data_IF_914066010873
#
_entry.id   IF_914066010873
#
_cell.length_a   1.000
_cell.length_b   1.000
_cell.length_c   1.000
_cell.angle_alpha   90.00
_cell.angle_beta   90.00
_cell.angle_gamma   90.00
#
_symmetry.space_group_name_H-M   'P 1'
#
loop_
_entity.id
_entity.type
_entity.pdbx_description
1 polymer ?
#
# COMPACT_ATOMS: atom_id res chain seq x y z
N UNK A 1 -6.10 -19.40 -1.20
CA UNK A 1 -5.79 -18.00 -0.86
C UNK A 1 -6.44 -16.93 -1.06
N UNK A 2 -7.10 -16.04 -0.16
CA UNK A 2 -7.79 -15.17 -0.34
C UNK A 2 -6.62 -13.63 -0.65
N UNK A 3 -7.38 -12.85 -1.31
CA UNK A 3 -6.25 -11.77 -1.86
C UNK A 3 -7.71 -10.66 -1.02
N UNK A 4 -7.28 -9.56 -0.59
CA UNK A 4 -8.02 -8.61 -0.49
C UNK A 4 -7.60 -7.23 -0.92
N UNK A 5 -8.22 -6.54 -1.42
CA UNK A 5 -7.89 -5.01 -1.88
C UNK A 5 -8.88 -4.02 -1.24
N UNK A 6 -8.03 -3.03 -0.07
CA UNK A 6 -9.08 -2.02 0.21
C UNK A 6 -9.33 -1.02 -0.60
N UNK A 7 -10.26 -0.99 -0.24
CA UNK A 7 -11.37 0.25 -1.09
C UNK A 7 -11.50 1.25 -0.16
N UNK A 8 -9.90 2.07 -0.42
CA UNK A 8 -9.37 3.49 0.55
C UNK A 8 -10.21 4.86 -0.49
N UNK A 9 -11.36 4.58 -0.81
CA UNK A 9 -11.46 6.04 -1.83
C UNK A 9 -10.60 6.36 -2.65
N UNK A 10 -9.46 5.57 -2.92
CA UNK A 10 -8.35 6.46 -3.46
C UNK A 10 -7.41 5.02 -4.27
N UNK A 11 -7.24 5.33 -5.05
CA UNK A 11 -6.01 4.04 -6.06
C UNK A 11 -6.77 3.73 -7.21
N UNK A 12 -5.70 3.17 -8.24
CA UNK A 12 -6.30 2.18 -9.34
C UNK A 12 -7.00 1.37 -9.24
N UNK A 13 -7.79 0.88 -8.19
CA UNK A 13 -8.28 -0.48 -7.36
C UNK A 13 -8.81 -1.65 -8.66
N UNK A 14 -9.17 -0.98 -9.88
CA UNK A 14 -9.86 -1.70 -11.33
C UNK A 14 -8.47 -2.51 -11.61
N UNK A 15 -7.82 -1.74 -12.34
CA UNK A 15 -6.11 -2.11 -12.89
C UNK A 15 -5.53 -3.11 -12.18
N UNK A 16 -5.53 -2.92 -10.52
CA UNK A 16 -5.19 -3.85 -9.18
C UNK A 16 -5.41 -5.39 -9.58
N UNK A 17 -7.16 -4.89 -9.39
CA UNK A 17 -8.23 -6.46 -9.83
C UNK A 17 -7.79 -6.68 -10.99
N UNK A 18 -7.28 -5.73 -12.02
CA UNK A 18 -7.81 -6.66 -13.16
C UNK A 18 -6.61 -7.55 -13.49
N UNK A 19 -5.04 -6.89 -12.90
CA UNK A 19 -3.62 -7.80 -13.12
C UNK A 19 -3.58 -8.44 -12.39
N UNK A 20 -4.33 -8.57 -11.11
CA UNK A 20 -4.28 -9.99 -9.99
C UNK A 20 -5.16 -11.42 -10.97
N UNK A 21 -6.13 -10.94 -11.36
CA UNK A 21 -7.21 -11.45 -11.69
C UNK A 21 -6.70 -12.42 -13.61
N UNK A 22 -5.44 -11.41 -13.85
CA UNK A 22 -4.64 -11.93 -15.24
C UNK A 22 -4.31 -13.63 -14.69
N UNK A 23 -3.48 -12.58 -13.69
CA UNK A 23 -2.50 -13.91 -13.06
C UNK A 23 -3.17 -15.34 -12.31
N UNK A 24 -4.41 -15.46 -12.58
CA UNK A 24 -5.43 -16.45 -12.13
C UNK A 24 -5.52 -16.38 -10.64
N UNK A 25 -5.47 -15.27 -9.93
CA UNK A 25 -6.07 -15.01 -8.52
C UNK A 25 -7.60 -14.22 -9.18
N UNK A 26 -8.10 -14.58 -7.84
CA UNK A 26 -9.99 -13.97 -7.60
C UNK A 26 -9.74 -12.81 -6.09
N UNK A 27 -9.23 -11.49 -6.57
CA UNK A 27 -9.27 -10.70 -5.28
C UNK A 27 -10.79 -10.49 -4.80
N UNK A 28 -10.97 -9.72 -3.85
CA UNK A 28 -11.75 -9.22 -3.37
C UNK A 28 -11.63 -7.71 -3.01
N UNK A 29 -12.59 -6.70 -3.43
CA UNK A 29 -12.15 -5.43 -3.22
C UNK A 29 -13.20 -5.18 -1.80
N UNK A 30 -12.70 -4.62 -0.86
CA UNK A 30 -13.11 -4.55 1.11
C UNK A 30 -13.32 -3.05 0.88
N UNK A 31 -14.87 -3.24 0.55
CA UNK A 31 -15.28 -1.64 1.73
C UNK A 31 -15.42 -1.28 2.96
N UNK A 32 -15.13 -2.53 3.74
CA UNK A 32 -15.56 -2.27 5.38
C UNK A 32 -14.69 -3.56 5.88
N UNK A 33 -14.12 -3.53 7.13
CA UNK A 33 -13.41 -3.95 7.86
C UNK A 33 -13.39 -5.76 8.05
N UNK A 34 -14.83 -6.23 8.30
CA UNK A 34 -15.12 -7.41 7.85
C UNK A 34 -14.66 -8.01 6.68
N UNK A 35 -14.57 -7.62 5.53
CA UNK A 35 -14.30 -8.27 4.09
C UNK A 35 -12.88 -8.82 4.74
N UNK A 36 -12.30 -7.87 5.46
CA UNK A 36 -10.55 -8.41 5.73
C UNK A 36 -10.13 -9.77 6.20
N UNK A 37 -11.36 -10.28 6.71
CA UNK A 37 -11.45 -11.42 7.89
C UNK A 37 -10.78 -12.46 6.88
N UNK A 38 -10.00 -13.54 7.30
CA UNK A 38 -9.21 -14.39 7.23
C UNK A 38 -8.19 -14.45 5.54
N UNK A 39 -7.66 -13.12 5.18
CA UNK A 39 -7.25 -12.41 4.11
C UNK A 39 -5.68 -13.30 4.40
N UNK A 40 -5.28 -13.65 3.07
CA UNK A 40 -3.41 -14.07 2.88
C UNK A 40 -3.01 -13.21 2.70
N UNK A 41 -3.79 -12.05 1.92
CA UNK A 41 -3.21 -10.80 1.75
C UNK A 41 -3.89 -9.73 1.61
N UNK A 42 -3.26 -8.55 2.08
CA UNK A 42 -4.09 -7.51 1.71
C UNK A 42 -3.20 -6.40 1.05
N UNK A 43 -3.83 -5.65 -0.01
CA UNK A 43 -3.54 -5.03 -0.57
C UNK A 43 -3.90 -3.27 -0.33
N UNK A 44 -3.00 -2.59 0.02
CA UNK A 44 -3.47 -1.13 0.43
C UNK A 44 -3.08 -0.36 -0.67
N UNK A 45 -3.99 -0.17 -1.63
CA UNK A 45 -3.42 1.19 -2.76
C UNK A 45 -3.49 2.31 -2.34
N UNK A 46 -3.11 3.91 -2.59
CA UNK A 46 -3.72 4.63 -2.61
C UNK A 46 -2.48 5.82 -3.76
N UNK A 47 -3.35 6.72 -3.49
CA UNK A 47 -3.37 7.88 -4.83
C UNK A 47 -3.86 9.12 -4.18
N UNK A 48 -2.89 10.08 -4.50
CA UNK A 48 -3.15 11.78 -4.38
C UNK A 48 -2.13 11.91 -2.66
N UNK A 49 -3.14 12.74 -2.13
CA UNK A 49 -2.50 13.57 -0.91
C UNK A 49 -2.37 12.16 0.18
N UNK A 50 -1.20 12.38 1.27
CA UNK A 50 -1.23 11.34 2.29
C UNK A 50 -2.37 11.50 3.13
N UNK A 51 -2.68 13.04 3.64
CA UNK A 51 -3.84 13.55 4.40
C UNK A 51 -5.05 12.54 3.61
N UNK A 52 -4.88 12.69 2.86
CA UNK A 52 -6.71 12.46 2.31
C UNK A 52 -6.73 11.13 2.30
N UNK A 53 -5.82 10.09 1.73
CA UNK A 53 -6.19 8.80 2.10
C UNK A 53 -6.28 8.50 3.07
N UNK A 54 -5.50 8.70 4.31
CA UNK A 54 -5.61 8.83 6.00
C UNK A 54 -7.02 8.96 6.35
N UNK A 55 -7.75 9.94 5.81
CA UNK A 55 -8.72 10.14 6.04
C UNK A 55 -10.14 9.29 5.81
N UNK A 56 -9.94 9.17 4.40
CA UNK A 56 -10.66 8.03 3.91
C UNK A 56 -10.81 7.10 4.52
N UNK A 57 -9.57 6.59 5.65
CA UNK A 57 -8.94 5.19 6.01
C UNK A 57 -9.80 5.28 6.78
N UNK A 58 -9.92 6.39 7.96
CA UNK A 58 -10.64 6.71 9.01
C UNK A 58 -11.91 6.32 8.93
N UNK A 59 -12.53 7.47 8.06
CA UNK A 59 -14.00 6.98 7.67
C UNK A 59 -14.50 5.91 7.37
N UNK A 60 -13.78 4.97 7.14
CA UNK A 60 -14.32 3.37 6.69
C UNK A 60 -13.49 1.98 8.03
N UNK A 61 -13.08 3.13 8.89
CA UNK A 61 -12.73 2.00 10.00
C UNK A 61 -11.09 1.38 9.38
N UNK A 62 -10.90 1.20 8.82
CA UNK A 62 -9.51 0.98 8.01
C UNK A 62 -8.15 1.31 9.32
N UNK A 63 -8.22 2.51 9.17
CA UNK A 63 -7.38 3.27 9.91
C UNK A 63 -6.87 2.64 11.27
N UNK A 64 -7.85 2.60 12.44
CA UNK A 64 -7.71 1.78 13.58
C UNK A 64 -7.08 -0.01 13.58
N UNK A 65 -7.75 -0.38 12.39
CA UNK A 65 -7.81 -1.89 12.48
C UNK A 65 -6.44 -2.25 11.61
N UNK A 66 -6.14 -1.14 10.97
CA UNK A 66 -4.34 -1.36 10.35
C UNK A 66 -3.45 -0.90 11.21
N UNK A 67 -3.62 -0.16 11.90
CA UNK A 67 -2.82 -0.18 13.11
C UNK A 67 -2.58 -0.87 14.35
N UNK A 68 -3.60 -1.77 14.42
CA UNK A 68 -3.12 -3.06 15.38
C UNK A 68 -2.65 -4.21 14.65
N UNK A 69 -1.50 -4.40 14.59
CA UNK A 69 -0.85 -5.51 14.09
C UNK A 69 -1.73 -6.84 13.67
N UNK A 70 -2.35 -7.41 15.04
CA UNK A 70 -3.17 -8.26 15.84
C UNK A 70 -4.19 -8.86 14.89
N UNK A 71 -4.82 -7.99 14.19
CA UNK A 71 -6.25 -8.36 13.03
C UNK A 71 -5.27 -8.91 11.84
N UNK A 72 -4.39 -8.77 11.47
CA UNK A 72 -3.98 -9.27 10.20
C UNK A 72 -2.80 -9.97 10.66
N UNK A 73 -2.30 -9.86 11.68
CA UNK A 73 -0.90 -11.27 11.95
C UNK A 73 -0.71 -12.47 10.91
N UNK A 74 -1.84 -12.78 10.72
CA UNK A 74 -1.65 -14.26 9.64
C UNK A 74 -1.53 -13.30 8.61
N UNK A 75 -1.85 -12.46 7.89
CA UNK A 75 -1.60 -11.73 6.77
C UNK A 75 -0.85 -10.89 6.37
N UNK A 76 0.00 -10.92 4.80
CA UNK A 76 0.58 -10.49 4.61
C UNK A 76 -0.03 -8.95 3.80
N UNK A 77 0.41 -7.60 4.46
CA UNK A 77 -0.09 -6.42 3.77
C UNK A 77 0.99 -5.74 2.94
N UNK A 78 0.63 -4.80 1.78
CA UNK A 78 1.08 -4.60 0.69
C UNK A 78 0.71 -2.92 0.71
N UNK A 79 1.54 -2.39 0.78
CA UNK A 79 1.42 -1.05 0.37
C UNK A 79 1.90 -0.33 -1.07
N UNK A 80 1.11 0.57 -1.69
CA UNK A 80 1.36 0.83 -2.83
C UNK A 80 0.96 2.25 -3.25
N UNK A 81 2.46 2.81 -3.81
CA UNK A 81 2.54 4.05 -3.74
C UNK A 81 2.00 5.29 -2.10
N UNK A 82 1.13 5.87 -2.42
CA UNK A 82 0.97 6.39 -0.81
C UNK A 82 0.43 5.30 -0.15
N UNK A 83 0.20 4.17 -0.40
CA UNK A 83 -0.37 3.10 0.62
C UNK A 83 0.85 2.64 1.67
N UNK A 84 2.07 2.79 0.55
CA UNK A 84 3.36 2.12 1.50
C UNK A 84 3.79 3.01 2.19
N UNK A 85 3.90 4.18 1.52
CA UNK A 85 3.69 5.60 2.70
C UNK A 85 3.09 5.59 3.97
N UNK A 86 1.58 5.48 3.98
CA UNK A 86 0.95 5.05 5.36
C UNK A 86 1.51 3.97 6.02
N UNK A 87 2.41 3.14 5.87
CA UNK A 87 3.07 1.94 6.75
C UNK A 87 4.06 2.78 7.41
N UNK A 88 4.26 3.84 7.70
CA UNK A 88 5.30 4.52 8.86
C UNK A 88 4.80 5.60 9.05
N UNK A 89 5.31 6.17 10.13
CA UNK A 89 4.82 7.02 11.30
C UNK A 89 4.36 8.48 10.47
N UNK A 90 4.74 9.30 9.51
CA UNK A 90 4.58 10.24 9.13
C UNK A 90 5.06 10.80 7.70
N UNK A 91 4.44 11.71 7.05
CA UNK A 91 5.31 12.21 5.68
C UNK A 91 5.08 13.51 5.86
N UNK A 92 6.42 14.11 4.77
CA UNK A 92 6.94 15.56 5.00
C UNK A 92 5.37 15.88 3.68
N UNK A 93 4.48 15.12 3.04
CA UNK A 93 3.53 15.67 1.97
C UNK A 93 2.25 15.69 3.13
N UNK A 94 2.55 15.79 4.16
CA UNK A 94 0.91 15.72 4.55
C UNK A 94 1.40 15.70 6.41
N UNK A 95 0.09 16.25 7.11
CA UNK A 95 -0.09 16.86 8.55
C UNK A 95 -0.19 15.38 9.94
N UNK A 96 -1.26 14.78 8.64
CA UNK A 96 -2.12 13.41 9.53
C UNK A 96 -0.32 12.05 10.10
N UNK A 97 -0.93 11.31 10.93
CA UNK A 97 -0.13 9.95 11.08
C UNK A 97 0.02 9.26 10.12
N UNK A 98 0.54 8.46 9.48
CA UNK A 98 0.57 7.36 9.52
C UNK A 98 0.65 6.08 10.13
N UNK A 99 -0.07 4.76 9.69
CA UNK A 99 0.08 3.87 10.44
C UNK A 99 1.17 2.78 11.44
N UNK A 100 1.95 3.56 11.22
CA UNK A 100 3.34 3.46 11.84
C UNK A 100 3.50 1.82 12.53
N UNK A 101 3.51 1.53 11.17
CA UNK A 101 3.94 -0.36 10.93
C UNK A 101 5.48 -0.60 10.79
N UNK A 102 5.75 0.50 10.33
CA UNK A 102 7.44 0.27 9.91
C UNK A 102 8.23 1.84 10.42
N UNK A 103 8.82 1.60 11.58
CA UNK A 103 10.16 2.92 11.98
C UNK A 103 10.16 3.69 10.49
N UNK A 104 10.14 4.96 11.13
CA UNK A 104 10.83 6.13 10.11
C UNK A 104 9.88 7.03 9.34
N UNK A 105 10.30 7.92 8.84
CA UNK A 105 9.26 8.80 7.90
C UNK A 105 9.85 9.14 6.95
N UNK A 106 8.89 9.54 5.61
CA UNK A 106 8.79 9.30 4.01
C UNK A 106 9.11 11.02 4.33
N UNK A 107 10.18 11.14 3.26
CA UNK A 107 10.62 12.26 2.80
C UNK A 107 10.95 12.87 1.45
N UNK A 108 10.63 14.26 1.02
CA UNK A 108 10.98 14.63 0.18
C UNK A 108 11.86 14.56 -0.58
N UNK A 109 12.55 14.45 -1.92
CA UNK A 109 13.57 14.64 -2.38
C UNK A 109 14.27 15.80 -2.20
N UNK A 110 15.31 15.79 -1.51
CA UNK A 110 15.66 17.30 -1.19
C UNK A 110 17.35 17.68 -1.98
N UNK A 111 17.62 16.82 -3.00
CA UNK A 111 18.56 16.63 -4.06
C UNK A 111 18.49 17.84 -5.03
N UNK A 112 19.00 18.81 -5.10
CA UNK A 112 19.23 19.81 -6.13
C UNK A 112 18.88 19.47 -7.89
N UNK A 113 19.07 18.51 -7.95
CA UNK A 113 19.55 18.00 -9.08
C UNK A 113 18.29 17.15 -10.10
N UNK A 114 17.24 16.64 -9.03
CA UNK A 114 15.96 15.77 -9.40
C UNK A 114 15.06 16.35 -9.47
N UNK A 115 14.37 15.98 -10.97
CA UNK A 115 13.16 16.62 -11.27
C UNK A 115 12.04 16.07 -9.79
N UNK A 116 11.65 16.84 -9.62
CA UNK A 116 10.27 16.40 -8.53
C UNK A 116 8.64 17.00 -9.10
N UNK A 117 7.52 16.22 -9.54
CA UNK A 117 7.85 14.80 -9.45
C UNK A 117 8.37 13.82 -10.07
N UNK A 118 9.21 12.75 -9.48
CA UNK A 118 10.24 12.04 -10.04
C UNK A 118 9.40 11.12 -10.72
N UNK A 119 9.29 10.95 -12.28
CA UNK A 119 8.27 10.26 -13.00
C UNK A 119 9.05 9.28 -14.09
N UNK A 120 8.89 7.88 -14.20
CA UNK A 120 9.55 7.57 -15.29
C UNK A 120 9.71 6.11 -14.75
N UNK A 121 10.22 5.33 -16.07
CA UNK A 121 11.01 4.03 -15.59
C UNK A 121 12.17 3.79 -15.39
N UNK A 122 12.38 3.02 -14.21
CA UNK A 122 13.99 3.07 -13.15
C UNK A 122 14.03 1.92 -13.34
N UNK A 123 16.00 1.30 -13.24
CA UNK A 123 16.00 0.16 -13.15
C UNK A 123 15.70 0.51 -11.04
N UNK A 124 15.48 -1.00 -10.84
CA UNK A 124 15.81 -1.79 -9.46
C UNK A 124 16.78 -2.33 -9.49
N UNK A 125 17.77 -2.47 -8.61
CA UNK A 125 18.59 -3.15 -8.37
C UNK A 125 18.54 -3.81 -7.20
N UNK A 126 18.46 -5.00 -6.25
CA UNK A 126 18.67 -5.81 -4.65
C UNK A 126 19.12 -6.90 -4.54
N UNK A 127 19.87 -7.36 -3.71
CA UNK A 127 21.26 -7.83 -4.38
C UNK A 127 20.41 -9.72 -2.95
N UNK A 128 19.08 -9.49 -2.89
CA UNK A 128 18.07 -10.72 -2.50
C UNK A 128 16.69 -10.91 -3.17
N UNK A 129 16.11 -9.48 -4.17
CA UNK A 129 15.06 -9.36 -4.53
C UNK A 129 14.99 -10.43 -5.86
N UNK A 130 15.53 -10.77 -6.46
CA UNK A 130 15.97 -11.31 -7.53
C UNK A 130 16.35 -13.12 -7.73
N UNK A 131 17.50 -13.11 -6.66
CA UNK A 131 17.14 -14.38 -6.56
C UNK A 131 16.30 -15.79 -6.22
N UNK A 132 14.83 -14.93 -6.04
CA UNK A 132 13.71 -15.73 -5.74
C UNK A 132 12.30 -15.46 -6.61
N UNK A 133 12.98 -14.33 -7.63
CA UNK A 133 12.23 -14.27 -8.91
C UNK A 133 12.77 -14.74 -10.06
N UNK A 134 12.57 -16.42 -9.70
CA UNK A 134 12.83 -17.02 -11.02
C UNK A 134 13.04 -16.88 -12.87
N UNK A 135 13.77 -15.51 -12.60
CA UNK A 135 14.04 -14.87 -14.38
C UNK A 135 13.23 -14.85 -15.57
N UNK A 136 11.93 -15.10 -15.08
CA UNK A 136 11.14 -14.47 -16.06
C UNK A 136 10.86 -13.08 -16.37
N UNK A 137 11.50 -12.61 -16.79
CA UNK A 137 10.65 -10.86 -17.72
C UNK A 137 10.02 -11.19 -18.67
#
# INVERSE_FOLDING_TARGET
MKISIINSGSGNIASLKNMLSFLGYNPVVCDQVEDLNKSDFIFLPGVGSFDNVIKNLKQKNFYDYLKEKKNFDNSILIGICVGMQLLFESSEEGTEKGLNLLSGKIKKFSVKNIKVPHMGWNSVFGDNFYKNCNGKR
#
